data_IF_388702350658
#
_entry.id   IF_388702350658
#
_cell.length_a   1.000
_cell.length_b   1.000
_cell.length_c   1.000
_cell.angle_alpha   90.00
_cell.angle_beta   90.00
_cell.angle_gamma   90.00
#
_symmetry.space_group_name_H-M   'P 1'
#
loop_
_entity.id
_entity.type
_entity.pdbx_description
1 polymer ?
#
# COMPACT_ATOMS: atom_id res chain seq x y z
N UNK A 1 23.54 27.61 -3.47
CA UNK A 1 24.18 26.34 -3.23
C UNK A 1 23.11 25.66 -2.36
N UNK A 2 22.30 24.51 -2.82
CA UNK A 2 21.57 23.69 -2.49
C UNK A 2 22.23 22.31 -2.08
N UNK A 3 21.22 22.25 -0.72
CA UNK A 3 22.39 20.48 -0.40
C UNK A 3 21.05 19.04 0.36
N UNK A 4 20.95 18.19 -0.17
CA UNK A 4 19.83 17.44 0.71
C UNK A 4 21.17 16.28 1.38
N UNK A 5 20.71 16.13 2.78
CA UNK A 5 21.37 15.55 3.86
C UNK A 5 19.49 14.41 4.53
N UNK A 6 20.19 12.98 3.69
CA UNK A 6 19.28 12.36 3.75
C UNK A 6 19.70 11.28 4.87
N UNK A 7 19.68 11.14 5.81
CA UNK A 7 19.68 10.26 7.40
C UNK A 7 18.45 9.25 7.51
N UNK A 8 18.80 8.22 6.43
CA UNK A 8 17.79 6.54 6.57
C UNK A 8 18.62 5.83 7.22
N UNK A 9 18.62 4.42 6.33
CA UNK A 9 19.14 3.33 7.02
C UNK A 9 20.28 3.62 6.61
N UNK A 10 20.91 4.45 5.42
CA UNK A 10 22.50 4.67 4.85
C UNK A 10 22.08 6.23 4.74
N UNK A 11 23.33 7.07 5.21
CA UNK A 11 23.17 8.28 5.48
C UNK A 11 24.16 8.77 3.62
N UNK A 12 23.42 9.70 3.36
CA UNK A 12 23.91 9.85 1.74
C UNK A 12 22.83 11.61 1.88
N UNK A 13 23.92 12.12 0.75
CA UNK A 13 23.67 13.45 0.15
C UNK A 13 23.43 13.62 -1.41
N UNK A 14 22.73 14.93 -1.43
CA UNK A 14 22.98 15.35 -2.96
C UNK A 14 23.14 17.13 -3.44
N UNK A 15 24.27 17.57 -3.76
CA UNK A 15 24.37 18.89 -3.71
C UNK A 15 24.16 19.28 -5.22
N UNK A 16 23.46 20.90 -5.37
CA UNK A 16 24.05 21.46 -6.63
C UNK A 16 24.88 22.71 -5.99
N UNK A 17 25.78 23.12 -7.31
CA UNK A 17 26.57 24.38 -6.70
C UNK A 17 26.35 25.24 -8.47
N UNK A 18 25.18 26.22 -7.91
CA UNK A 18 24.91 26.85 -9.22
C UNK A 18 26.34 27.69 -10.43
N UNK A 19 26.85 27.85 -9.07
CA UNK A 19 28.37 29.16 -9.86
C UNK A 19 29.00 28.18 -10.96
N UNK A 20 29.19 26.83 -10.61
CA UNK A 20 29.65 26.12 -11.46
C UNK A 20 28.94 25.10 -12.29
N UNK A 21 27.54 25.09 -12.12
CA UNK A 21 26.93 24.16 -12.43
C UNK A 21 26.96 22.92 -12.54
N UNK A 22 27.28 22.48 -11.58
CA UNK A 22 27.88 21.09 -10.61
C UNK A 22 27.21 20.51 -9.59
N UNK A 23 26.85 19.26 -9.70
CA UNK A 23 25.50 18.34 -9.03
C UNK A 23 27.25 17.03 -8.55
N UNK A 24 27.06 17.00 -7.05
CA UNK A 24 27.23 15.88 -6.42
C UNK A 24 26.18 14.81 -5.58
N UNK A 25 26.21 13.80 -6.21
CA UNK A 25 25.12 12.76 -6.00
C UNK A 25 26.03 11.61 -5.13
N UNK A 26 25.88 11.09 -3.79
CA UNK A 26 26.57 10.45 -3.12
C UNK A 26 25.07 9.03 -2.87
N UNK A 27 24.35 9.29 -3.35
CA UNK A 27 22.81 8.49 -2.89
C UNK A 27 22.58 7.35 -3.99
N UNK A 28 21.77 6.67 -4.14
CA UNK A 28 21.28 5.56 -4.55
C UNK A 28 20.61 6.17 -6.02
N UNK A 29 20.74 6.03 -7.44
CA UNK A 29 20.34 6.40 -8.58
C UNK A 29 18.89 7.01 -8.31
N UNK A 30 17.96 5.92 -7.28
CA UNK A 30 16.09 6.35 -7.15
C UNK A 30 16.46 7.70 -6.81
N UNK A 31 17.06 8.45 -6.53
CA UNK A 31 17.15 9.70 -5.85
C UNK A 31 17.86 10.73 -6.29
N UNK A 32 16.94 11.41 -7.04
CA UNK A 32 17.27 12.39 -7.87
C UNK A 32 16.80 14.05 -7.75
N UNK A 33 16.84 15.31 -8.20
CA UNK A 33 16.13 16.28 -8.50
C UNK A 33 15.02 15.74 -9.09
N UNK A 34 13.72 16.61 -9.06
CA UNK A 34 12.82 16.43 -9.47
C UNK A 34 12.53 17.29 -10.28
N UNK A 35 12.90 18.74 -10.39
CA UNK A 35 13.39 19.32 -11.56
C UNK A 35 14.63 20.26 -11.31
N UNK A 36 14.89 21.07 -12.32
CA UNK A 36 16.36 21.62 -11.91
C UNK A 36 16.39 22.70 -10.77
N UNK A 37 17.55 22.55 -9.98
CA UNK A 37 17.62 22.67 -8.92
C UNK A 37 17.92 24.21 -9.02
N UNK A 38 18.90 24.86 -9.51
CA UNK A 38 18.39 26.20 -9.87
C UNK A 38 16.92 27.18 -9.36
N UNK A 39 16.36 26.05 -9.44
CA UNK A 39 14.21 26.52 -9.86
C UNK A 39 13.66 26.24 -8.74
N UNK A 40 13.81 24.52 -8.61
CA UNK A 40 13.14 23.81 -7.79
C UNK A 40 13.84 22.79 -7.05
N UNK A 41 14.62 22.77 -5.51
CA UNK A 41 15.47 22.13 -4.91
C UNK A 41 14.57 20.97 -4.75
N UNK A 42 13.51 20.54 -5.33
CA UNK A 42 12.59 19.56 -4.88
C UNK A 42 13.71 17.91 -4.67
N UNK A 43 13.25 17.29 -3.83
CA UNK A 43 13.96 15.94 -4.18
C UNK A 43 12.95 14.73 -4.58
N UNK A 44 13.07 14.32 -5.44
CA UNK A 44 12.44 12.97 -6.08
C UNK A 44 13.20 11.60 -5.64
N UNK A 45 12.17 10.36 -5.25
CA UNK A 45 13.04 9.05 -4.86
C UNK A 45 11.67 8.48 -5.56
N UNK A 46 12.07 7.21 -6.37
CA UNK A 46 11.63 6.25 -7.02
C UNK A 46 12.38 5.23 -7.50
N UNK A 47 11.88 3.65 -7.36
CA UNK A 47 10.94 3.66 -6.25
C UNK A 47 10.61 4.15 -4.94
N UNK A 48 10.08 4.23 -4.14
CA UNK A 48 10.06 3.93 -2.66
C UNK A 48 10.01 3.17 -1.54
N UNK A 49 10.81 2.75 -1.29
CA UNK A 49 11.66 1.10 -0.31
C UNK A 49 11.35 1.74 1.18
N UNK A 50 11.03 0.59 2.12
CA UNK A 50 10.90 0.77 3.26
C UNK A 50 12.38 1.73 4.27
N UNK A 51 13.51 1.07 3.59
CA UNK A 51 14.89 1.28 3.62
C UNK A 51 15.20 3.11 3.58
N UNK A 52 14.04 3.86 2.67
CA UNK A 52 14.42 5.09 2.57
C UNK A 52 13.69 5.89 3.83
N UNK A 53 12.75 5.18 4.75
CA UNK A 53 12.12 6.17 6.06
C UNK A 53 13.54 6.94 6.81
N UNK A 54 13.62 7.69 7.21
CA UNK A 54 14.45 9.04 8.04
C UNK A 54 13.74 9.97 7.75
N UNK A 55 15.50 10.75 8.27
CA UNK A 55 15.14 12.31 8.22
C UNK A 55 15.69 13.01 7.15
N UNK A 56 15.25 13.99 6.27
CA UNK A 56 15.63 14.67 4.80
C UNK A 56 16.22 16.13 5.50
N UNK A 57 16.61 16.68 5.55
CA UNK A 57 17.07 17.91 5.69
C UNK A 57 17.71 19.15 4.32
N UNK A 58 16.73 19.68 4.00
CA UNK A 58 17.25 20.81 2.74
C UNK A 58 18.25 21.77 3.41
N UNK A 59 19.20 22.09 2.78
CA UNK A 59 19.81 23.27 2.97
C UNK A 59 19.61 24.36 1.71
N UNK A 60 19.89 25.53 1.74
CA UNK A 60 19.62 26.67 0.85
C UNK A 60 20.67 27.60 1.59
N UNK A 61 21.74 27.42 0.92
CA UNK A 61 22.45 28.49 0.64
C UNK A 61 22.85 30.19 0.14
N UNK A 62 22.29 31.09 0.21
CA UNK A 62 21.90 32.06 -0.93
C UNK A 62 22.49 33.48 -0.51
N UNK A 63 22.48 34.33 -1.23
CA UNK A 63 23.02 35.74 -0.59
C UNK A 63 22.15 36.98 0.30
N UNK A 64 20.77 35.65 0.64
CA UNK A 64 19.95 36.89 1.83
C UNK A 64 20.32 35.18 2.73
N UNK A 65 20.89 34.59 2.58
CA UNK A 65 21.20 33.93 3.93
C UNK A 65 21.28 32.44 4.07
N UNK A 66 21.27 31.44 4.88
CA UNK A 66 21.33 30.06 4.89
C UNK A 66 19.88 29.44 5.30
N UNK A 67 19.54 28.94 4.31
CA UNK A 67 17.98 28.01 4.61
C UNK A 67 18.08 26.59 5.06
N UNK A 68 17.17 26.68 6.49
CA UNK A 68 17.38 24.75 6.62
C UNK A 68 15.80 24.20 6.61
N UNK A 69 15.38 23.31 6.30
CA UNK A 69 13.98 22.44 6.13
C UNK A 69 14.44 20.84 6.27
N UNK A 70 13.66 20.78 7.72
CA UNK A 70 13.93 18.99 7.95
C UNK A 70 12.28 18.71 8.03
N UNK A 71 12.47 17.36 7.36
CA UNK A 71 11.28 16.68 7.21
C UNK A 71 11.38 14.72 7.34
N UNK A 72 10.44 14.09 8.13
CA UNK A 72 10.79 13.14 8.05
C UNK A 72 10.03 12.11 7.18
N UNK A 73 10.88 11.36 6.66
CA UNK A 73 10.20 10.32 5.48
C UNK A 73 9.43 9.39 6.29
N UNK A 74 8.45 8.95 6.05
CA UNK A 74 7.46 7.15 6.70
C UNK A 74 6.60 6.67 5.60
N UNK A 75 7.13 5.50 5.52
CA UNK A 75 6.80 4.55 4.28
C UNK A 75 4.86 3.87 4.67
N UNK A 76 4.36 3.82 3.88
CA UNK A 76 3.27 3.37 3.90
C UNK A 76 3.26 1.74 3.15
N UNK A 77 2.58 1.03 4.14
CA UNK A 77 2.59 -0.42 3.32
C UNK A 77 1.35 -1.02 3.29
N UNK A 78 0.46 -1.11 2.00
CA UNK A 78 -0.63 -1.86 2.42
C UNK A 78 -0.82 -3.03 2.85
N UNK A 79 -2.01 -3.97 3.25
CA UNK A 79 -1.84 -4.88 3.71
C UNK A 79 -2.73 -5.95 2.97
N UNK A 80 -2.34 -7.08 3.09
CA UNK A 80 -3.11 -8.33 1.99
C UNK A 80 -4.15 -8.82 3.27
N UNK A 81 -4.98 -8.56 2.64
CA UNK A 81 -6.46 -8.95 3.46
C UNK A 81 -7.57 -10.34 2.81
N UNK A 82 -7.25 -10.67 3.97
CA UNK A 82 -7.35 -12.53 4.06
C UNK A 82 -9.00 -12.65 4.44
N UNK A 83 -10.01 -13.23 4.53
CA UNK A 83 -11.18 -13.73 5.51
C UNK A 83 -11.87 -15.34 4.84
N UNK A 84 -11.61 -16.05 6.03
CA UNK A 84 -11.37 -17.28 6.24
C UNK A 84 -12.43 -18.05 7.23
N UNK A 85 -12.83 -19.18 7.18
CA UNK A 85 -13.29 -19.67 8.52
C UNK A 85 -13.04 -21.13 8.54
N UNK A 86 -13.13 -22.04 9.79
CA UNK A 86 -12.83 -23.11 10.03
C UNK A 86 -13.79 -24.04 10.07
N UNK A 87 -13.97 -25.46 10.24
CA UNK A 87 -14.58 -26.23 10.81
C UNK A 87 -15.54 -26.09 11.31
N UNK A 88 -15.05 -25.44 12.94
CA UNK A 88 -15.15 -24.91 14.22
C UNK A 88 -16.63 -23.46 14.05
N UNK A 89 -16.65 -23.32 12.67
CA UNK A 89 -17.78 -22.04 12.62
C UNK A 89 -16.80 -20.86 13.46
N UNK A 90 -15.64 -20.71 12.86
CA UNK A 90 -14.47 -19.46 13.74
C UNK A 90 -14.13 -19.48 12.28
N UNK A 91 -14.56 -17.77 12.19
CA UNK A 91 -14.14 -16.87 10.93
C UNK A 91 -12.97 -16.09 11.59
N UNK A 92 -11.89 -16.04 10.76
CA UNK A 92 -10.46 -15.97 10.75
C UNK A 92 -10.43 -14.35 9.52
N UNK A 93 -10.12 -13.28 9.93
CA UNK A 93 -9.80 -12.34 9.37
C UNK A 93 -8.54 -11.54 9.54
N UNK A 94 -7.53 -11.56 8.52
CA UNK A 94 -6.04 -11.11 8.33
C UNK A 94 -6.14 -10.22 7.78
N UNK A 95 -5.36 -9.39 8.16
CA UNK A 95 -4.49 -7.91 7.52
C UNK A 95 -2.83 -8.29 7.71
N UNK A 96 -2.41 -8.89 6.32
CA UNK A 96 -1.12 -8.97 6.76
C UNK A 96 -0.36 -8.05 6.23
N UNK A 97 1.40 -8.00 6.89
CA UNK A 97 2.52 -6.79 6.46
C UNK A 97 1.69 -5.82 6.20
N UNK A 98 0.85 -5.47 7.27
CA UNK A 98 0.81 -3.68 6.95
C UNK A 98 1.37 -2.46 7.50
N UNK A 99 1.55 -1.27 6.92
CA UNK A 99 2.21 -0.59 7.98
C UNK A 99 1.28 0.77 7.06
N UNK A 100 1.19 1.50 8.63
CA UNK A 100 1.02 0.97 10.07
C UNK A 100 0.15 -0.43 9.86
N UNK A 101 -0.22 -0.66 11.70
CA UNK A 101 -1.02 -1.89 11.51
C UNK A 101 -2.56 -1.66 11.20
N UNK A 102 -3.18 -2.20 10.65
CA UNK A 102 -4.40 -1.88 9.58
C UNK A 102 -5.67 -2.05 10.98
N UNK A 103 -6.81 -2.09 11.14
CA UNK A 103 -7.37 -1.85 12.37
C UNK A 103 -8.50 -2.93 11.20
N UNK A 104 -9.14 -3.83 12.39
CA UNK A 104 -10.03 -4.73 11.66
C UNK A 104 -11.32 -4.85 12.70
N UNK A 105 -12.46 -4.80 12.10
CA UNK A 105 -13.98 -4.85 13.17
C UNK A 105 -15.24 -5.69 12.18
N UNK A 106 -16.11 -5.97 12.97
CA UNK A 106 -16.93 -6.82 12.01
C UNK A 106 -17.80 -6.78 12.20
N UNK A 107 -18.81 -7.03 11.70
CA UNK A 107 -20.36 -6.86 11.21
C UNK A 107 -20.95 -8.25 11.01
N UNK A 108 -21.83 -8.67 11.77
CA UNK A 108 -22.59 -7.87 12.91
C UNK A 108 -21.09 -8.34 14.27
N UNK A 109 -21.47 -6.51 14.86
CA UNK A 109 -20.77 -6.81 16.09
C UNK A 109 -20.42 -7.68 17.48
N UNK A 110 -19.36 -8.29 17.75
CA UNK A 110 -19.21 -9.39 18.54
C UNK A 110 -18.10 -9.06 19.80
N UNK A 111 -18.80 -9.13 20.80
CA UNK A 111 -18.02 -9.24 21.74
C UNK A 111 -16.73 -10.78 21.80
N UNK A 112 -17.26 -11.37 21.45
CA UNK A 112 -16.35 -12.99 21.21
C UNK A 112 -15.13 -12.91 20.37
N UNK A 113 -14.80 -11.46 19.74
CA UNK A 113 -13.79 -11.16 18.86
C UNK A 113 -12.63 -11.76 19.64
N UNK A 114 -11.51 -12.20 19.11
CA UNK A 114 -9.96 -12.66 19.99
C UNK A 114 -9.16 -11.36 18.76
N UNK A 115 -8.23 -10.96 18.98
CA UNK A 115 -7.03 -10.44 18.09
C UNK A 115 -5.83 -10.49 18.22
N UNK A 116 -5.01 -11.11 17.68
CA UNK A 116 -3.17 -11.32 17.96
C UNK A 116 -2.46 -10.61 16.57
N UNK A 117 -1.11 -9.89 17.28
CA UNK A 117 -0.52 -8.91 16.29
C UNK A 117 1.03 -9.45 16.40
N UNK A 118 1.14 -10.26 15.07
CA UNK A 118 2.65 -9.89 14.73
C UNK A 118 3.67 -8.89 14.68
N UNK A 119 4.62 -8.62 14.67
CA UNK A 119 5.70 -7.72 14.23
C UNK A 119 6.77 -8.30 13.66
N UNK A 120 7.01 -7.55 12.49
CA UNK A 120 8.07 -8.24 11.43
C UNK A 120 9.22 -7.27 11.47
N UNK A 121 10.69 -8.20 11.04
CA UNK A 121 11.61 -6.79 11.39
C UNK A 121 11.63 -6.10 10.59
N UNK A 122 11.15 -5.99 9.48
CA UNK A 122 11.06 -5.02 8.17
C UNK A 122 9.93 -3.76 9.18
N UNK A 123 9.50 -3.73 9.98
CA UNK A 123 8.62 -2.92 10.65
C UNK A 123 7.23 -2.87 10.49
N UNK A 124 6.31 -3.92 9.47
CA UNK A 124 5.47 -4.30 9.12
C UNK A 124 4.52 -4.76 10.08
N UNK A 125 3.24 -5.04 10.00
CA UNK A 125 2.27 -5.72 11.01
C UNK A 125 1.41 -6.68 10.56
N UNK A 126 1.49 -8.01 11.31
CA UNK A 126 0.12 -8.61 10.62
C UNK A 126 -0.66 -8.32 11.43
N UNK A 127 -2.00 -8.21 11.60
CA UNK A 127 -2.95 -8.39 12.64
C UNK A 127 -4.30 -9.61 12.03
N UNK A 128 -4.52 -10.39 12.94
CA UNK A 128 -5.65 -11.47 13.05
C UNK A 128 -6.42 -11.34 13.91
N UNK A 129 -7.93 -11.23 13.27
CA UNK A 129 -8.83 -11.21 14.30
C UNK A 129 -9.30 -12.32 14.41
N UNK A 130 -10.27 -13.01 15.08
CA UNK A 130 -11.08 -14.38 14.96
C UNK A 130 -12.45 -14.34 15.99
N UNK A 131 -13.01 -14.03 15.16
CA UNK A 131 -14.55 -14.93 15.37
C UNK A 131 -14.99 -15.67 15.88
N UNK A 132 -16.22 -16.65 16.91
CA UNK A 132 -16.70 -17.40 16.97
C UNK A 132 -17.94 -17.35 16.30
N UNK A 133 -18.61 -17.91 15.58
CA UNK A 133 -20.05 -17.97 14.50
C UNK A 133 -20.43 -19.31 15.27
N UNK A 134 -20.70 -19.73 16.24
CA UNK A 134 -21.44 -20.84 17.41
C UNK A 134 -22.87 -21.26 17.36
N UNK A 135 -23.30 -19.78 17.81
CA UNK A 135 -24.75 -19.36 17.69
C UNK A 135 -25.31 -17.83 17.44
N UNK A 136 -25.31 -17.78 16.35
CA UNK A 136 -25.41 -16.17 15.45
C UNK A 136 -26.39 -16.52 14.73
N UNK A 137 -27.50 -15.66 14.47
CA UNK A 137 -28.83 -15.50 14.19
C UNK A 137 -28.24 -15.12 12.60
N UNK A 138 -27.16 -14.37 12.15
CA UNK A 138 -26.80 -14.33 11.01
C UNK A 138 -25.84 -15.33 10.58
N UNK A 139 -26.11 -15.49 9.17
CA UNK A 139 -25.73 -16.50 8.62
C UNK A 139 -24.30 -15.96 7.94
N UNK A 140 -24.11 -14.97 7.48
CA UNK A 140 -22.90 -13.64 7.14
C UNK A 140 -22.07 -13.19 7.92
N UNK A 141 -20.91 -13.39 7.79
CA UNK A 141 -20.00 -12.06 8.65
C UNK A 141 -18.71 -11.22 7.79
N UNK A 142 -19.05 -10.36 7.90
CA UNK A 142 -18.54 -9.14 7.44
C UNK A 142 -17.46 -8.72 7.91
N UNK A 143 -15.87 -8.84 7.61
CA UNK A 143 -14.94 -8.02 8.37
C UNK A 143 -14.43 -6.86 7.73
N UNK A 144 -14.38 -6.05 7.73
CA UNK A 144 -13.69 -4.40 7.93
C UNK A 144 -12.03 -4.15 7.88
N UNK A 145 -11.44 -4.11 7.29
CA UNK A 145 -10.21 -3.62 7.44
C UNK A 145 -10.03 -1.81 7.11
N UNK A 146 -9.49 -1.16 7.77
CA UNK A 146 -9.24 -0.30 8.06
C UNK A 146 -7.91 0.22 8.08
N UNK A 147 -7.33 1.06 6.83
CA UNK A 147 -5.67 1.20 6.62
C UNK A 147 -5.57 2.51 6.15
N UNK A 148 -4.76 3.31 5.94
CA UNK A 148 -4.45 4.49 5.36
C UNK A 148 -4.09 4.59 4.03
N UNK A 149 -3.90 3.46 3.94
CA UNK A 149 -3.27 3.03 2.10
C UNK A 149 -4.50 2.65 1.59
N UNK A 150 -5.53 1.65 2.05
CA UNK A 150 -6.50 1.39 2.10
C UNK A 150 -8.04 1.10 2.97
N UNK A 151 -9.15 0.75 2.70
CA UNK A 151 -10.65 0.63 2.94
C UNK A 151 -11.33 -0.68 2.81
N UNK A 152 -11.10 -1.93 2.85
CA UNK A 152 -11.82 -3.14 2.35
C UNK A 152 -12.62 -3.50 3.35
N UNK A 153 -13.76 -4.05 2.74
CA UNK A 153 -14.65 -5.01 3.14
C UNK A 153 -14.78 -6.76 2.60
N UNK A 154 -14.63 -7.77 3.39
CA UNK A 154 -14.98 -8.76 3.17
C UNK A 154 -15.98 -9.80 3.64
N UNK A 155 -17.02 -10.37 2.95
CA UNK A 155 -18.39 -10.98 3.62
C UNK A 155 -17.78 -12.51 3.41
N UNK A 156 -18.35 -13.12 4.29
CA UNK A 156 -18.44 -14.76 4.46
C UNK A 156 -19.47 -15.75 4.46
N UNK A 157 -20.42 -16.06 3.99
CA UNK A 157 -21.28 -16.81 4.22
C UNK A 157 -20.96 -18.50 5.26
N UNK A 158 -21.61 -18.53 6.29
CA UNK A 158 -21.29 -19.35 7.61
C UNK A 158 -22.60 -20.43 7.55
N UNK A 159 -23.26 -20.35 6.86
CA UNK A 159 -24.38 -21.14 6.38
C UNK A 159 -23.65 -22.80 5.74
N UNK A 160 -23.26 -23.66 6.77
CA UNK A 160 -23.34 -25.32 6.48
C UNK A 160 -23.90 -25.10 5.44
N UNK A 161 -24.30 -24.83 4.79
CA UNK A 161 -24.57 -25.51 3.21
C UNK A 161 -23.64 -26.50 2.79
N UNK A 162 -23.81 -27.85 3.07
CA UNK A 162 -23.00 -28.97 2.53
C UNK A 162 -22.96 -28.39 0.70
N UNK A 163 -21.92 -28.51 0.52
CA UNK A 163 -22.03 -28.19 -1.78
C UNK A 163 -22.79 -29.64 -1.92
N UNK A 164 -23.85 -29.66 -1.54
CA UNK A 164 -24.75 -30.67 -2.51
C UNK A 164 -24.22 -30.38 -4.13
N UNK A 165 -22.76 -31.22 -3.99
CA UNK A 165 -22.67 -30.94 -5.74
C UNK A 165 -23.36 -31.19 -6.64
N UNK A 166 -23.77 -29.78 -7.61
CA UNK A 166 -25.08 -29.29 -8.93
C UNK A 166 -23.72 -29.95 -9.74
N UNK A 167 -22.82 -31.17 -9.77
CA UNK A 167 -21.97 -31.12 -10.97
C UNK A 167 -22.64 -31.63 -11.92
N UNK A 168 -23.48 -32.47 -12.00
CA UNK A 168 -24.40 -32.94 -13.23
C UNK A 168 -24.75 -31.94 -13.77
N UNK A 169 -25.27 -30.24 -13.78
CA UNK A 169 -25.60 -29.63 -14.65
C UNK A 169 -24.42 -28.49 -15.00
N UNK A 170 -23.40 -28.26 -13.90
CA UNK A 170 -22.46 -27.22 -14.46
C UNK A 170 -21.70 -27.49 -15.74
N UNK A 171 -21.16 -28.99 -15.66
CA UNK A 171 -20.64 -29.67 -17.12
C UNK A 171 -21.30 -29.20 -18.33
N UNK A 172 -22.72 -29.23 -18.16
CA UNK A 172 -23.13 -29.14 -19.49
C UNK A 172 -23.14 -27.48 -19.82
N UNK A 173 -23.16 -26.91 -19.07
CA UNK A 173 -23.46 -25.27 -19.39
C UNK A 173 -21.90 -24.69 -19.26
N UNK A 174 -21.00 -24.91 -18.84
CA UNK A 174 -19.74 -24.66 -19.00
C UNK A 174 -19.17 -25.59 -20.58
N UNK A 175 -19.56 -26.29 -20.85
CA UNK A 175 -19.09 -26.58 -22.06
C UNK A 175 -20.08 -25.74 -23.36
N UNK A 176 -21.32 -25.31 -22.99
CA UNK A 176 -22.12 -24.46 -23.98
C UNK A 176 -20.92 -22.87 -23.69
N UNK A 177 -20.74 -22.61 -23.09
CA UNK A 177 -19.78 -21.46 -22.61
C UNK A 177 -18.77 -21.11 -23.59
N UNK A 178 -18.20 -22.14 -22.84
CA UNK A 178 -16.47 -22.44 -24.04
C UNK A 178 -16.99 -22.49 -25.19
N UNK A 179 -17.64 -23.11 -25.85
CA UNK A 179 -17.86 -23.28 -27.47
C UNK A 179 -18.51 -21.43 -27.72
N UNK A 180 -19.22 -21.25 -26.87
CA UNK A 180 -19.69 -19.51 -27.17
C UNK A 180 -18.67 -18.56 -26.91
N UNK A 181 -17.71 -18.85 -25.92
CA UNK A 181 -16.11 -17.93 -26.16
C UNK A 181 -15.42 -18.20 -27.11
N UNK A 182 -14.99 -19.57 -27.77
CA UNK A 182 -14.55 -19.50 -28.77
C UNK A 182 -14.40 -18.58 -30.07
N UNK A 183 -15.94 -18.39 -29.88
CA UNK A 183 -16.66 -18.00 -30.98
C UNK A 183 -16.30 -16.56 -30.61
N UNK A 184 -16.41 -15.85 -30.08
CA UNK A 184 -15.90 -14.48 -29.92
C UNK A 184 -14.82 -14.10 -29.34
N UNK A 185 -13.65 -15.23 -29.19
CA UNK A 185 -12.25 -14.93 -28.81
C UNK A 185 -11.81 -14.24 -30.71
N UNK A 186 -12.06 -14.41 -31.91
CA UNK A 186 -11.73 -14.44 -33.08
C UNK A 186 -11.83 -12.83 -32.80
N UNK A 187 -12.22 -12.12 -32.37
CA UNK A 187 -12.83 -10.37 -32.70
C UNK A 187 -11.88 -9.50 -31.47
N UNK A 188 -11.15 -9.65 -30.54
CA UNK A 188 -10.59 -8.65 -29.35
C UNK A 188 -9.25 -8.72 -28.84
N UNK A 189 -8.41 -9.27 -29.43
CA UNK A 189 -7.00 -9.19 -29.77
C UNK A 189 -6.65 -7.28 -30.25
N UNK A 190 -6.98 -6.33 -29.40
CA UNK A 190 -6.29 -5.72 -29.58
C UNK A 190 -6.79 -4.63 -28.09
N UNK A 191 -5.55 -3.94 -27.14
CA UNK A 191 -5.53 -2.98 -26.49
C UNK A 191 -5.37 -3.29 -25.16
N UNK A 192 -4.16 -3.49 -24.54
CA UNK A 192 -3.49 -3.99 -23.05
C UNK A 192 -3.34 -2.20 -22.61
N UNK A 193 -3.86 -1.90 -21.35
CA UNK A 193 -3.15 -0.92 -20.72
C UNK A 193 -3.34 -0.92 -18.91
N UNK A 194 -1.88 -0.90 -18.50
CA UNK A 194 -1.55 -0.63 -16.99
C UNK A 194 -1.34 0.59 -16.32
N UNK A 195 -2.27 0.68 -15.29
CA UNK A 195 -2.19 2.13 -14.42
C UNK A 195 -1.13 2.05 -13.26
N UNK A 196 -0.15 2.95 -13.07
CA UNK A 196 0.42 3.35 -12.39
C UNK A 196 0.25 4.76 -11.84
N UNK A 197 0.33 4.51 -10.72
CA UNK A 197 0.17 5.82 -9.41
C UNK A 197 1.58 6.32 -8.81
N UNK A 198 1.76 7.85 -8.97
CA UNK A 198 3.48 8.03 -7.94
C UNK A 198 2.33 9.38 -7.02
N UNK A 199 2.96 9.43 -5.94
CA UNK A 199 2.58 9.99 -4.72
C UNK A 199 3.80 11.14 -5.09
N UNK A 200 3.63 12.34 -4.02
CA UNK A 200 4.26 13.25 -4.30
C UNK A 200 5.30 13.68 -3.12
N UNK A 201 6.54 14.44 -2.81
CA UNK A 201 6.95 15.12 -1.57
C UNK A 201 7.35 16.29 -2.12
N UNK A 202 7.55 18.07 -1.41
CA UNK A 202 7.59 18.77 -1.66
C UNK A 202 6.88 19.31 -2.92
N UNK A 203 5.93 20.24 -2.72
CA UNK A 203 5.35 21.82 -3.06
C UNK A 203 6.22 22.57 -2.41
N UNK A 204 6.82 23.36 -2.95
CA UNK A 204 6.84 24.69 -2.39
C UNK A 204 6.01 25.77 -2.67
N UNK A 205 5.94 25.96 -1.01
CA UNK A 205 5.20 27.32 -1.24
C UNK A 205 5.62 28.45 -2.03
N UNK A 206 5.07 28.74 -3.19
CA UNK A 206 5.18 29.97 -3.88
C UNK A 206 4.70 31.17 -3.31
N UNK A 207 5.16 32.20 -2.76
CA UNK A 207 5.28 33.52 -2.30
C UNK A 207 4.59 34.62 -3.36
N UNK A 208 4.06 34.69 -4.08
CA UNK A 208 3.80 35.05 -5.24
C UNK A 208 2.00 34.63 -5.90
N UNK A 209 1.43 34.37 -5.23
CA UNK A 209 0.05 34.79 -5.06
C UNK A 209 -0.89 35.42 -3.94
#
# INVERSE_FOLDING_TARGET
>A
MVTWEIKSNTSCSLAYRNDRNETKLNCSERMMWKYSPDRDPALRIYPVNLSDEGNYTCEIASDMGNFHFSSSLSVIVPPTVTLTSDKSRVAVCQAAAGKPAAKISWIPASNNSSEEEFKHGNGTVTRVSYIGWVNSMHTTVTCLVTHPAMNQNLSLDLSGKKHHSVIACHHALVILCVFLWSLMIENLLSTGTVMQFTNFLCETFNPQN
#
